data_IF_741715648194
#
_entry.id   IF_741715648194
#
_cell.length_a   1.000
_cell.length_b   1.000
_cell.length_c   1.000
_cell.angle_alpha   90.00
_cell.angle_beta   90.00
_cell.angle_gamma   90.00
#
_symmetry.space_group_name_H-M   'P 1'
#
loop_
_entity.id
_entity.type
_entity.pdbx_description
1 polymer ?
2 branched ?
3 non-polymer ?
4 non-polymer ?
5 water ?
#
# COMPACT_ATOMS: atom_id res chain seq x y z
N UNK A 9 -7.27 -17.96 3.17
CA UNK A 9 -7.13 -16.57 3.69
C UNK A 9 -5.83 -16.45 4.46
N UNK A 10 -5.34 -15.23 4.55
CA UNK A 10 -4.09 -14.90 5.22
C UNK A 10 -4.42 -14.16 6.51
N UNK A 11 -3.56 -14.27 7.49
CA UNK A 11 -3.78 -13.58 8.75
C UNK A 11 -3.30 -12.14 8.61
N UNK A 12 -4.14 -11.21 9.02
CA UNK A 12 -3.84 -9.76 8.98
C UNK A 12 -3.56 -9.37 10.43
N UNK A 13 -2.51 -8.57 10.71
CA UNK A 13 -1.55 -7.99 9.78
C UNK A 13 -0.67 -9.07 9.20
N UNK A 14 -0.31 -8.90 7.93
CA UNK A 14 0.47 -9.88 7.20
C UNK A 14 1.73 -9.23 6.74
N UNK A 15 2.83 -9.96 6.82
CA UNK A 15 4.11 -9.44 6.37
C UNK A 15 4.56 -10.22 5.16
N UNK A 16 4.73 -9.53 4.04
CA UNK A 16 5.20 -10.14 2.81
C UNK A 16 6.65 -9.72 2.58
N UNK A 17 7.61 -10.64 2.70
CA UNK A 17 9.02 -10.26 2.47
C UNK A 17 9.19 -9.88 1.04
N UNK A 18 10.05 -8.88 0.73
CA UNK A 18 10.31 -8.45 -0.64
C UNK A 18 11.82 -8.70 -0.72
N UNK A 19 12.23 -9.89 -1.14
CA UNK A 19 13.67 -10.19 -1.16
C UNK A 19 14.55 -9.30 -1.99
N UNK A 20 15.55 -8.69 -1.34
CA UNK A 20 16.43 -7.80 -2.09
C UNK A 20 15.73 -6.48 -2.39
N UNK A 21 14.64 -6.19 -1.68
CA UNK A 21 13.92 -4.92 -1.88
C UNK A 21 13.17 -4.90 -3.18
N UNK A 22 12.77 -3.69 -3.58
CA UNK A 22 11.99 -3.48 -4.80
C UNK A 22 12.86 -2.94 -5.88
N UNK A 23 12.34 -2.96 -7.08
CA UNK A 23 13.09 -2.53 -8.27
C UNK A 23 12.08 -2.15 -9.35
N UNK A 24 12.42 -1.23 -10.27
CA UNK A 24 11.39 -0.94 -11.28
C UNK A 24 11.05 -2.23 -12.04
N UNK A 25 9.77 -2.31 -12.41
CA UNK A 25 9.14 -3.44 -13.12
C UNK A 25 8.62 -4.50 -12.19
N UNK A 26 8.80 -4.30 -10.89
CA UNK A 26 8.26 -5.23 -9.92
C UNK A 26 6.81 -4.84 -9.62
N UNK A 27 5.90 -5.81 -9.76
CA UNK A 27 4.46 -5.58 -9.53
C UNK A 27 3.99 -6.35 -8.34
N UNK A 28 3.42 -5.67 -7.34
CA UNK A 28 2.93 -6.30 -6.14
C UNK A 28 1.42 -6.28 -6.24
N UNK A 29 0.77 -7.43 -6.01
CA UNK A 29 -0.69 -7.50 -6.13
C UNK A 29 -1.27 -8.00 -4.85
N UNK A 30 -2.25 -7.28 -4.31
CA UNK A 30 -2.90 -7.68 -3.07
C UNK A 30 -4.39 -7.83 -3.31
N UNK A 31 -4.90 -9.03 -3.06
CA UNK A 31 -6.33 -9.35 -3.28
C UNK A 31 -6.99 -9.55 -1.93
N UNK A 32 -8.13 -8.93 -1.71
CA UNK A 32 -8.81 -9.12 -0.44
C UNK A 32 -10.23 -8.61 -0.58
N UNK A 33 -10.92 -8.65 0.54
CA UNK A 33 -12.27 -8.13 0.60
C UNK A 33 -12.38 -7.20 1.78
N UNK A 34 -12.96 -6.01 1.59
CA UNK A 34 -13.08 -5.09 2.71
C UNK A 34 -14.13 -5.58 3.68
N UNK A 35 -13.88 -5.43 4.97
CA UNK A 35 -14.85 -5.88 5.96
C UNK A 35 -16.06 -4.95 5.96
N UNK A 36 -17.18 -5.43 6.50
CA UNK A 36 -18.33 -4.52 6.53
C UNK A 36 -18.01 -3.39 7.54
N UNK A 37 -18.53 -2.18 7.34
CA UNK A 37 -18.26 -1.09 8.31
C UNK A 37 -16.75 -0.83 8.57
N UNK A 38 -15.96 -0.94 7.50
CA UNK A 38 -14.51 -0.72 7.62
C UNK A 38 -14.16 0.70 8.04
N UNK A 39 -13.04 0.84 8.75
CA UNK A 39 -12.56 2.18 9.12
C UNK A 39 -11.26 2.52 8.36
N UNK A 40 -10.32 1.58 8.29
CA UNK A 40 -9.08 1.86 7.54
C UNK A 40 -8.37 0.64 7.01
N UNK A 41 -7.53 0.86 6.01
CA UNK A 41 -6.71 -0.23 5.45
C UNK A 41 -5.31 0.38 5.34
N UNK A 42 -4.24 -0.39 5.52
CA UNK A 42 -2.90 0.17 5.31
C UNK A 42 -1.94 -0.78 4.63
N UNK A 43 -1.20 -0.28 3.65
CA UNK A 43 -0.09 -1.02 3.06
C UNK A 43 1.12 -0.22 3.49
N UNK A 44 2.12 -0.89 4.06
CA UNK A 44 3.34 -0.18 4.47
C UNK A 44 4.55 -0.87 3.85
N UNK A 45 5.17 -0.23 2.85
CA UNK A 45 6.40 -0.77 2.22
C UNK A 45 7.51 -0.24 3.12
N UNK A 46 8.21 -1.16 3.80
CA UNK A 46 9.20 -0.77 4.79
C UNK A 46 10.65 -1.01 4.43
N UNK A 47 11.51 -0.09 4.87
CA UNK A 47 12.94 -0.20 4.76
C UNK A 47 13.35 -0.26 6.26
N UNK A 48 13.53 -1.47 6.81
CA UNK A 48 13.78 -1.53 8.25
C UNK A 48 12.57 -0.93 8.97
N UNK A 49 12.84 -0.05 9.94
CA UNK A 49 11.78 0.60 10.68
C UNK A 49 11.19 1.75 9.89
N UNK A 50 11.87 2.19 8.81
CA UNK A 50 11.27 3.28 8.06
C UNK A 50 10.16 2.76 7.17
N UNK A 51 9.18 3.62 6.88
CA UNK A 51 8.12 3.24 5.93
C UNK A 51 8.35 4.08 4.69
N UNK A 52 8.79 3.45 3.61
CA UNK A 52 9.07 4.16 2.36
C UNK A 52 7.79 4.67 1.73
N UNK A 53 6.74 3.88 1.80
CA UNK A 53 5.47 4.22 1.18
C UNK A 53 4.38 3.62 2.00
N UNK A 54 3.58 4.49 2.60
CA UNK A 54 2.43 4.15 3.44
C UNK A 54 1.23 4.54 2.60
N UNK A 55 0.33 3.59 2.36
CA UNK A 55 -0.87 3.81 1.52
C UNK A 55 -2.03 3.48 2.44
N UNK A 56 -2.83 4.51 2.77
CA UNK A 56 -3.83 4.36 3.82
C UNK A 56 -5.25 4.82 3.54
N UNK A 57 -6.05 3.94 2.96
CA UNK A 57 -7.46 4.30 2.71
C UNK A 57 -8.12 4.50 4.08
N UNK A 58 -8.81 5.64 4.26
CA UNK A 58 -9.54 5.96 5.50
C UNK A 58 -11.03 6.08 5.11
N UNK A 59 -11.89 5.28 5.73
CA UNK A 59 -13.30 5.28 5.37
C UNK A 59 -14.13 6.34 6.09
N UNK A 60 -13.57 6.93 7.14
CA UNK A 60 -14.27 7.96 7.86
C UNK A 60 -13.36 8.91 8.58
N UNK A 61 -12.87 9.89 7.83
CA UNK A 61 -12.05 10.95 8.42
C UNK A 61 -12.99 12.15 8.29
N UNK A 62 -13.54 12.60 9.41
CA UNK A 62 -14.49 13.70 9.39
C UNK A 62 -15.63 13.45 8.37
N UNK A 63 -16.09 12.20 8.35
CA UNK A 63 -17.20 11.77 7.50
C UNK A 63 -16.94 11.83 6.01
N UNK A 64 -15.67 11.74 5.64
CA UNK A 64 -15.25 11.71 4.25
C UNK A 64 -14.31 10.53 4.13
N UNK A 65 -14.26 9.97 2.94
CA UNK A 65 -13.36 8.84 2.63
C UNK A 65 -12.19 9.43 1.84
N UNK A 66 -10.97 9.08 2.26
CA UNK A 66 -9.80 9.65 1.64
C UNK A 66 -8.66 8.65 1.70
N UNK A 67 -7.74 8.75 0.76
CA UNK A 67 -6.58 7.89 0.83
C UNK A 67 -5.42 8.80 1.18
N UNK A 68 -4.70 8.44 2.24
CA UNK A 68 -3.56 9.21 2.70
C UNK A 68 -2.29 8.45 2.44
N UNK A 69 -1.32 9.07 1.77
CA UNK A 69 -0.01 8.41 1.53
C UNK A 69 1.08 9.20 2.21
N UNK A 70 2.11 8.54 2.67
CA UNK A 70 3.21 9.25 3.35
C UNK A 70 4.40 8.35 3.49
N UNK A 71 5.46 8.91 4.06
CA UNK A 71 6.71 8.21 4.35
C UNK A 71 7.07 8.48 5.82
N UNK A 72 7.61 7.48 6.50
CA UNK A 72 8.03 7.64 7.90
C UNK A 72 9.53 7.40 7.95
N UNK A 73 10.29 8.40 8.42
CA UNK A 73 11.75 8.36 8.52
C UNK A 73 12.16 8.63 9.97
N UNK A 74 12.90 7.68 10.56
CA UNK A 74 13.34 7.83 11.97
C UNK A 74 12.15 8.14 12.90
N UNK A 75 11.07 7.42 12.62
CA UNK A 75 9.83 7.49 13.38
C UNK A 75 8.96 8.73 13.18
N UNK A 76 9.34 9.59 12.22
CA UNK A 76 8.61 10.81 11.95
C UNK A 76 7.84 10.76 10.62
N UNK A 77 6.53 11.02 10.64
CA UNK A 77 5.80 11.10 9.36
C UNK A 77 6.15 12.40 8.62
N UNK A 78 6.20 12.31 7.28
CA UNK A 78 6.50 13.48 6.44
C UNK A 78 5.20 14.17 6.01
N UNK A 79 5.27 14.84 4.86
CA UNK A 79 4.10 15.54 4.29
C UNK A 79 3.14 14.53 3.68
N UNK A 80 1.89 14.65 4.06
CA UNK A 80 0.91 13.74 3.47
C UNK A 80 0.51 14.14 2.07
N UNK A 81 0.26 13.11 1.25
CA UNK A 81 -0.26 13.26 -0.10
C UNK A 81 -1.63 12.61 -0.02
N UNK A 82 -2.66 13.38 -0.36
CA UNK A 82 -4.04 12.91 -0.26
C UNK A 82 -4.73 12.78 -1.60
N UNK A 83 -5.55 11.74 -1.71
CA UNK A 83 -6.32 11.42 -2.92
C UNK A 83 -7.75 11.15 -2.48
N UNK A 84 -8.68 12.00 -2.93
CA UNK A 84 -10.07 11.83 -2.62
C UNK A 84 -10.78 10.84 -3.54
N UNK A 85 -10.16 10.47 -4.66
CA UNK A 85 -10.80 9.41 -5.48
C UNK A 85 -10.68 8.16 -4.57
N UNK A 86 -11.79 7.47 -4.34
CA UNK A 86 -11.81 6.37 -3.35
C UNK A 86 -12.58 5.17 -3.89
N UNK A 87 -11.85 4.23 -4.46
CA UNK A 87 -12.42 3.04 -5.09
C UNK A 87 -12.87 1.89 -4.26
N UNK A 88 -12.54 1.92 -2.98
CA UNK A 88 -12.92 0.85 -2.04
C UNK A 88 -14.31 1.03 -1.52
N UNK A 89 -14.95 -0.08 -1.18
CA UNK A 89 -16.28 -0.08 -0.61
C UNK A 89 -16.37 -1.17 0.44
N UNK A 90 -16.89 -0.84 1.61
CA UNK A 90 -17.06 -1.85 2.66
C UNK A 90 -17.78 -3.06 2.11
N UNK A 91 -17.27 -4.24 2.48
CA UNK A 91 -17.87 -5.50 2.09
C UNK A 91 -17.52 -6.02 0.72
N UNK A 92 -16.77 -5.28 -0.08
CA UNK A 92 -16.50 -5.73 -1.48
C UNK A 92 -15.06 -6.14 -1.76
N UNK A 93 -14.87 -7.12 -2.66
CA UNK A 93 -13.55 -7.59 -3.01
C UNK A 93 -12.84 -6.55 -3.82
N UNK A 94 -11.53 -6.46 -3.58
CA UNK A 94 -10.70 -5.51 -4.27
C UNK A 94 -9.39 -6.15 -4.74
N UNK A 95 -8.74 -5.48 -5.67
CA UNK A 95 -7.42 -5.83 -6.12
C UNK A 95 -6.58 -4.56 -6.12
N UNK A 96 -5.46 -4.53 -5.38
CA UNK A 96 -4.58 -3.37 -5.40
C UNK A 96 -3.33 -3.86 -6.11
N UNK A 97 -2.89 -3.14 -7.13
CA UNK A 97 -1.65 -3.46 -7.85
C UNK A 97 -0.72 -2.30 -7.66
N UNK A 98 0.46 -2.56 -7.09
CA UNK A 98 1.44 -1.51 -6.91
C UNK A 98 2.60 -1.83 -7.83
N UNK A 99 2.84 -1.00 -8.85
CA UNK A 99 3.93 -1.20 -9.81
C UNK A 99 5.05 -0.25 -9.47
N UNK A 100 6.21 -0.81 -9.23
CA UNK A 100 7.34 0.08 -8.93
C UNK A 100 7.88 0.62 -10.25
N UNK A 101 7.92 1.95 -10.39
CA UNK A 101 8.45 2.59 -11.61
C UNK A 101 9.73 3.29 -11.21
N UNK A 102 10.50 3.81 -12.18
CA UNK A 102 11.75 4.48 -11.77
C UNK A 102 11.66 5.64 -10.79
N UNK A 103 10.62 6.46 -10.92
CA UNK A 103 10.48 7.64 -10.07
C UNK A 103 9.33 7.58 -9.07
N UNK A 104 8.52 6.53 -9.16
CA UNK A 104 7.37 6.45 -8.27
C UNK A 104 6.74 5.06 -8.15
N UNK A 105 5.91 4.91 -7.12
CA UNK A 105 5.14 3.69 -6.94
C UNK A 105 3.87 4.09 -7.71
N UNK A 106 3.35 3.21 -8.55
CA UNK A 106 2.10 3.52 -9.30
C UNK A 106 1.03 2.55 -8.80
N UNK A 107 -0.10 3.06 -8.34
CA UNK A 107 -1.12 2.19 -7.75
C UNK A 107 -2.37 2.17 -8.58
N UNK A 108 -2.88 0.97 -8.87
CA UNK A 108 -4.15 0.80 -9.60
C UNK A 108 -5.02 -0.05 -8.70
N UNK A 109 -6.31 0.24 -8.65
CA UNK A 109 -7.22 -0.56 -7.85
C UNK A 109 -8.31 -1.03 -8.80
N UNK A 110 -8.57 -2.33 -8.80
CA UNK A 110 -9.62 -2.92 -9.67
C UNK A 110 -9.40 -2.50 -11.10
N UNK A 111 -8.13 -2.62 -11.50
CA UNK A 111 -7.64 -2.33 -12.86
C UNK A 111 -7.72 -0.88 -13.32
N UNK A 112 -8.04 0.03 -12.41
CA UNK A 112 -8.09 1.44 -12.75
C UNK A 112 -6.99 2.18 -12.04
N UNK A 113 -6.26 2.98 -12.79
CA UNK A 113 -5.22 3.81 -12.20
C UNK A 113 -5.76 4.69 -11.09
N UNK A 114 -5.06 4.74 -9.95
CA UNK A 114 -5.51 5.53 -8.81
C UNK A 114 -4.59 6.67 -8.48
N UNK A 115 -3.30 6.37 -8.28
CA UNK A 115 -2.38 7.46 -7.90
C UNK A 115 -0.95 7.02 -8.10
N UNK A 116 -0.05 7.99 -8.06
CA UNK A 116 1.39 7.71 -8.10
C UNK A 116 1.98 8.39 -6.86
N UNK A 117 3.06 7.84 -6.32
CA UNK A 117 3.73 8.39 -5.14
C UNK A 117 5.22 8.41 -5.43
N UNK A 118 5.76 9.61 -5.70
CA UNK A 118 7.17 9.71 -6.03
C UNK A 118 8.04 9.12 -4.90
N UNK A 119 9.17 8.51 -5.29
CA UNK A 119 10.11 7.90 -4.31
C UNK A 119 10.80 8.90 -3.42
N UNK A 120 10.59 8.78 -2.12
CA UNK A 120 11.28 9.64 -1.13
C UNK A 120 12.46 8.85 -0.58
N UNK A 121 12.26 7.55 -0.30
CA UNK A 121 13.33 6.65 0.11
C UNK A 121 13.92 6.22 -1.23
N UNK A 122 15.23 6.42 -1.38
CA UNK A 122 15.95 6.20 -2.63
C UNK A 122 16.57 4.83 -2.75
N UNK A 123 16.80 4.17 -1.61
CA UNK A 123 17.43 2.85 -1.64
C UNK A 123 16.35 1.80 -1.80
N UNK A 124 15.88 1.70 -3.05
CA UNK A 124 14.80 0.77 -3.35
C UNK A 124 15.14 -0.66 -2.98
N UNK A 125 16.40 -1.04 -3.16
CA UNK A 125 16.77 -2.43 -2.85
C UNK A 125 16.83 -2.74 -1.37
N UNK A 126 16.46 -1.75 -0.53
CA UNK A 126 16.40 -1.96 0.91
C UNK A 126 14.96 -1.92 1.45
N UNK A 127 13.96 -1.70 0.58
CA UNK A 127 12.52 -1.70 0.98
C UNK A 127 12.14 -3.17 0.84
N UNK A 128 12.36 -3.94 1.89
CA UNK A 128 12.26 -5.37 1.71
C UNK A 128 11.13 -6.04 2.40
N UNK A 129 10.16 -5.25 2.90
CA UNK A 129 8.98 -5.85 3.53
C UNK A 129 7.76 -5.06 3.18
N UNK A 130 6.64 -5.75 2.96
CA UNK A 130 5.36 -5.08 2.78
C UNK A 130 4.45 -5.54 3.92
N UNK A 131 3.97 -4.61 4.76
CA UNK A 131 3.05 -4.94 5.84
C UNK A 131 1.67 -4.63 5.33
N UNK A 132 0.69 -5.51 5.53
CA UNK A 132 -0.70 -5.31 5.07
C UNK A 132 -1.56 -5.44 6.30
N UNK A 133 -2.33 -4.39 6.61
CA UNK A 133 -3.13 -4.39 7.83
C UNK A 133 -4.42 -3.64 7.65
N UNK A 134 -5.26 -3.71 8.68
CA UNK A 134 -6.53 -3.01 8.59
C UNK A 134 -7.75 -3.90 8.44
N UNK A 135 -8.86 -3.25 8.08
CA UNK A 135 -10.16 -3.90 8.04
C UNK A 135 -10.46 -4.67 6.79
N UNK A 136 -9.66 -5.72 6.57
CA UNK A 136 -9.86 -6.55 5.40
C UNK A 136 -9.71 -8.02 5.69
N UNK A 137 -10.30 -8.79 4.79
CA UNK A 137 -10.09 -10.24 4.80
C UNK A 137 -9.04 -10.32 3.68
N UNK A 138 -7.84 -10.81 3.96
CA UNK A 138 -6.79 -10.86 2.91
C UNK A 138 -6.77 -12.22 2.19
N UNK A 139 -6.86 -12.21 0.86
CA UNK A 139 -6.92 -13.44 0.06
C UNK A 139 -5.58 -13.87 -0.51
N UNK A 140 -4.83 -12.89 -1.03
CA UNK A 140 -3.55 -13.16 -1.67
C UNK A 140 -2.61 -11.95 -1.66
N UNK A 141 -1.31 -12.17 -1.39
CA UNK A 141 -0.33 -11.07 -1.46
C UNK A 141 0.88 -11.64 -2.16
N UNK A 142 1.22 -11.08 -3.31
CA UNK A 142 2.33 -11.63 -4.07
C UNK A 142 2.99 -10.63 -5.00
N UNK A 143 4.06 -11.03 -5.66
CA UNK A 143 4.73 -10.13 -6.56
C UNK A 143 5.22 -10.89 -7.80
N UNK A 144 5.45 -10.13 -8.87
CA UNK A 144 5.98 -10.69 -10.10
C UNK A 144 6.72 -9.59 -10.88
N UNK A 145 7.61 -9.97 -11.80
CA UNK A 145 8.34 -9.00 -12.61
C UNK A 145 7.63 -8.92 -13.94
N UNK A 146 7.33 -7.72 -14.38
CA UNK A 146 6.69 -7.54 -15.67
C UNK A 146 7.66 -6.86 -16.64
X LIG B 1 -3.11 14.60 11.94
X LIG B 1 -3.24 14.21 10.44
X LIG B 1 -3.40 12.68 10.42
X LIG B 1 -2.24 12.00 11.16
X LIG B 1 -2.17 12.53 12.58
X LIG B 1 -1.03 11.93 13.39
X LIG B 1 -4.30 15.84 8.95
X LIG B 1 -5.60 16.39 8.37
X LIG B 1 -4.42 14.87 9.87
X LIG B 1 -2.91 15.96 12.07
X LIG B 1 -3.49 12.18 9.09
X LIG B 1 -2.52 10.62 11.24
X LIG B 1 -1.97 13.94 12.51
X LIG B 1 0.18 12.13 12.71
X LIG B 1 -3.23 16.30 8.56
X LIG B 2 -1.50 9.71 10.99
X LIG B 2 -2.05 8.34 11.30
X LIG B 2 -1.12 7.26 10.83
X LIG B 2 -0.61 7.49 9.40
X LIG B 2 -0.12 8.90 9.23
X LIG B 2 0.27 9.24 7.82
X LIG B 2 -2.21 8.20 12.71
X LIG B 2 -1.67 7.22 8.53
X LIG B 2 -1.16 9.83 9.61
X LIG B 2 0.63 10.61 7.72
X LIG C 1 -1.10 4.75 11.32
X LIG C 1 0.17 4.86 11.75
X LIG C 1 -1.67 5.93 10.93
X LIG C 1 -1.97 3.65 11.27
X LIG C 1 -2.04 2.86 12.49
X LIG C 1 -2.77 3.26 10.06
X LIG C 1 -1.40 3.17 13.44
X LIG C 1 -2.73 3.88 9.05
X LIG C 1 -2.88 1.72 12.53
X LIG C 1 -3.61 2.09 10.12
X LIG C 1 -3.68 1.29 11.37
X LIG C 1 -2.91 1.14 13.47
X LIG C 1 -4.21 1.81 9.23
X LIG C 1 -4.32 0.33 11.54
X LIG C 1 -5.18 -0.36 10.65
X LIG D 1 17.21 6.36 1.07
#
# INVERSE_FOLDING_TARGET
GPYGAPAGPLIVPYNLPLPGGVVPRMLITILGTVKPNANRIALDFQRGNDVAFHFNPRFNENNRRVIVCNTKLDNNWGREERQSVFPFESGKPFKIQVLVEPDHFKVAVNDAHLLQYNHRVKKLNEISKLGISGDIDLTSASYTMI
NAG C1 C2 C3 C4 C5 C6 C7 C8 N2 O1 O3 O4 O5 O6 O7
GAL C1 C2 C3 C4 C5 C6 O2 O4 O5 O6
BEK C1 O N C2 C3 C7 F3 F7 C4 C6 C5 F4 F6 O5 C8
CL CL
#
